data_IF_273388171011
#
_entry.id   IF_273388171011
#
_cell.length_a   1.000
_cell.length_b   1.000
_cell.length_c   1.000
_cell.angle_alpha   90.00
_cell.angle_beta   90.00
_cell.angle_gamma   90.00
#
_symmetry.space_group_name_H-M   'P 1'
#
loop_
_entity.id
_entity.type
_entity.pdbx_description
1 polymer ?
#
# COMPACT_ATOMS: atom_id res chain seq x y z
N UNK A 1 -8.35 20.18 -0.69
CA UNK A 1 -7.08 19.91 0.38
C UNK A 1 -6.44 19.41 -0.35
N UNK A 2 -5.00 20.30 -0.35
CA UNK A 2 -3.36 19.10 -0.01
C UNK A 2 -3.16 18.00 0.10
N UNK A 3 -2.80 17.57 -0.69
CA UNK A 3 -2.35 15.87 -0.15
C UNK A 3 -1.12 16.16 0.89
N UNK A 4 -1.19 15.44 1.73
CA UNK A 4 0.19 15.28 2.86
C UNK A 4 1.09 14.56 2.20
N UNK A 5 2.37 15.16 2.46
CA UNK A 5 3.49 14.35 2.47
C UNK A 5 4.01 13.50 3.29
N UNK A 6 4.70 12.64 3.28
CA UNK A 6 5.57 11.83 4.31
C UNK A 6 6.06 12.84 5.30
N UNK A 7 6.23 14.04 5.00
CA UNK A 7 6.88 14.86 6.25
C UNK A 7 5.83 15.46 6.96
N UNK A 8 4.65 15.30 6.62
CA UNK A 8 3.47 16.05 7.17
C UNK A 8 3.06 14.77 8.33
N UNK A 9 2.87 13.78 7.61
CA UNK A 9 2.50 12.35 8.26
C UNK A 9 3.02 11.88 9.46
N UNK A 10 4.79 12.54 9.35
CA UNK A 10 5.71 12.31 10.38
C UNK A 10 5.69 13.60 11.81
N UNK A 11 5.33 14.75 11.26
CA UNK A 11 4.87 15.77 11.91
C UNK A 11 3.57 15.61 12.92
N UNK A 12 2.37 15.12 12.23
CA UNK A 12 1.23 14.62 13.01
C UNK A 12 1.23 13.10 13.41
N UNK A 13 2.33 12.83 13.54
CA UNK A 13 2.20 11.42 14.72
C UNK A 13 1.99 10.21 14.04
N UNK A 14 1.47 10.24 12.83
CA UNK A 14 0.69 9.23 11.94
C UNK A 14 2.06 8.25 11.13
N UNK A 15 3.37 8.12 11.57
CA UNK A 15 4.31 7.28 10.89
C UNK A 15 5.77 8.05 11.74
N UNK A 16 6.52 7.00 11.89
CA UNK A 16 8.27 7.48 12.33
C UNK A 16 8.83 7.88 11.19
N UNK A 17 9.67 8.98 10.95
CA UNK A 17 11.02 9.41 9.72
C UNK A 17 11.91 7.93 10.05
N UNK A 18 12.18 6.87 10.66
CA UNK A 18 12.49 5.88 10.25
C UNK A 18 11.64 4.82 9.06
N UNK A 19 9.80 4.67 9.22
CA UNK A 19 9.04 4.36 8.40
C UNK A 19 9.65 4.93 7.18
N UNK A 20 9.25 6.70 6.98
CA UNK A 20 9.63 7.45 5.83
C UNK A 20 10.85 6.76 5.17
N UNK A 21 11.99 6.39 5.52
CA UNK A 21 13.24 6.55 5.20
C UNK A 21 13.00 4.78 4.32
N UNK A 22 12.36 3.88 5.16
CA UNK A 22 12.03 2.95 4.60
C UNK A 22 11.28 2.85 3.22
N UNK A 23 9.70 3.71 3.52
CA UNK A 23 9.05 3.71 1.94
C UNK A 23 9.54 4.50 0.81
N UNK A 24 10.28 5.52 1.30
CA UNK A 24 11.50 6.00 0.18
C UNK A 24 12.25 5.06 -0.63
N UNK A 25 13.12 4.74 -0.08
CA UNK A 25 14.01 3.45 -0.36
C UNK A 25 12.86 2.39 -1.20
N UNK A 26 11.89 1.62 -0.65
CA UNK A 26 11.79 0.82 -1.41
C UNK A 26 10.92 1.48 -2.44
N UNK A 27 9.98 3.04 -2.55
CA UNK A 27 9.64 3.42 -4.07
C UNK A 27 11.22 3.53 -4.88
N UNK A 28 12.26 4.90 -4.40
CA UNK A 28 13.85 4.48 -5.32
C UNK A 28 13.58 3.81 -5.93
N UNK A 29 13.55 2.13 -5.45
CA UNK A 29 13.90 0.50 -5.62
C UNK A 29 12.78 0.05 -6.98
N UNK A 30 11.15 0.67 -6.77
CA UNK A 30 10.52 0.41 -7.72
C UNK A 30 9.47 -1.02 -6.98
N UNK A 31 9.52 -0.66 -5.86
CA UNK A 31 8.66 -1.94 -4.74
C UNK A 31 7.78 -1.62 -4.65
N UNK A 32 6.36 -3.20 -4.75
CA UNK A 32 5.63 -2.94 -5.08
C UNK A 32 4.61 -2.98 -3.37
N UNK A 33 3.69 -2.30 -3.22
CA UNK A 33 2.64 -2.12 -1.76
C UNK A 33 1.37 -1.80 -2.10
N UNK A 34 1.41 -2.39 -0.90
CA UNK A 34 -0.17 -2.46 -0.24
C UNK A 34 -0.48 -2.13 1.18
N UNK A 35 -1.27 -0.95 1.32
CA UNK A 35 -1.88 -0.07 2.02
C UNK A 35 -3.29 -0.88 2.87
N UNK A 36 -3.10 -1.15 3.84
CA UNK A 36 -4.57 -1.82 4.44
C UNK A 36 -4.27 -1.13 5.83
N UNK A 37 -6.07 -1.45 5.96
CA UNK A 37 -6.38 -0.87 7.51
C UNK A 37 -8.04 -1.01 7.48
N UNK A 38 -8.52 -1.14 8.95
CA UNK A 38 -10.08 -1.37 9.38
C UNK A 38 -10.49 0.27 10.50
N UNK A 39 -11.00 0.56 10.51
CA UNK A 39 -12.45 0.39 9.69
C UNK A 39 -12.11 1.01 8.07
N UNK A 40 -12.91 2.04 7.63
CA UNK A 40 -13.44 2.96 6.49
C UNK A 40 -12.74 4.29 6.88
N UNK A 41 -12.13 4.87 6.69
CA UNK A 41 -11.85 6.25 6.89
C UNK A 41 -10.29 6.23 7.02
N UNK A 42 -9.57 5.39 7.66
CA UNK A 42 -8.65 5.08 8.36
C UNK A 42 -7.15 5.83 7.54
N UNK A 43 -7.32 5.94 6.61
CA UNK A 43 -6.34 6.91 6.09
C UNK A 43 -4.94 6.15 5.02
N UNK A 44 -6.33 5.30 4.58
CA UNK A 44 -5.28 4.30 3.53
C UNK A 44 -4.51 5.24 2.35
N UNK A 45 -5.97 5.87 1.67
CA UNK A 45 -5.97 6.43 0.44
C UNK A 45 -4.68 8.19 0.87
N UNK A 46 -5.10 8.58 1.93
CA UNK A 46 -4.21 9.77 2.48
C UNK A 46 -2.38 9.27 2.35
N UNK A 47 -2.18 7.87 2.94
CA UNK A 47 -1.32 7.34 3.08
C UNK A 47 -0.24 6.91 2.18
N UNK A 48 -1.11 6.03 1.35
CA UNK A 48 -0.42 5.65 -0.08
C UNK A 48 -0.32 6.42 -1.17
N UNK A 49 -1.26 7.54 -1.13
CA UNK A 49 -1.09 9.04 -2.40
C UNK A 49 0.65 9.70 -1.87
N UNK A 50 0.71 9.82 -0.68
CA UNK A 50 1.80 10.51 0.16
C UNK A 50 3.11 9.39 -0.43
N UNK A 51 3.02 7.91 0.19
CA UNK A 51 4.44 6.89 -0.40
C UNK A 51 4.50 7.14 -2.02
N UNK A 52 3.14 7.16 -3.05
CA UNK A 52 3.10 7.32 -4.67
C UNK A 52 4.21 8.76 -4.98
N UNK A 53 3.35 9.59 -4.19
CA UNK A 53 4.32 10.91 -4.41
C UNK A 53 5.69 11.26 -4.84
N UNK A 54 6.29 9.85 -3.73
CA UNK A 54 8.05 9.87 -4.09
C UNK A 54 8.35 9.66 -5.24
N UNK A 55 7.55 8.40 -5.77
CA UNK A 55 7.58 8.08 -7.56
C UNK A 55 7.76 9.03 -8.44
N UNK A 56 6.60 9.74 -8.19
CA UNK A 56 6.72 11.14 -9.22
C UNK A 56 7.53 12.40 -9.26
N UNK A 57 8.30 12.24 -7.99
CA UNK A 57 9.65 13.04 -7.42
C UNK A 57 10.72 12.68 -8.33
N UNK A 58 10.92 11.23 -8.52
CA UNK A 58 11.74 10.56 -9.27
C UNK A 58 11.80 10.67 -10.32
N UNK A 59 10.67 11.16 -11.20
CA UNK A 59 10.33 10.92 -12.64
C UNK A 59 9.94 9.61 -13.07
N UNK A 60 9.15 8.86 -11.90
CA UNK A 60 8.63 7.28 -12.23
C UNK A 60 7.56 7.41 -13.11
N UNK A 61 7.26 7.27 -14.04
CA UNK A 61 5.76 7.03 -14.71
C UNK A 61 4.74 6.35 -13.45
N UNK A 62 3.50 6.83 -13.55
CA UNK A 62 2.13 6.86 -12.48
C UNK A 62 1.02 6.82 -13.42
N UNK A 63 0.20 5.38 -13.68
CA UNK A 63 -1.30 5.25 -13.99
C UNK A 63 -1.80 4.98 -13.00
N UNK A 64 -3.32 5.34 -13.45
CA UNK A 64 -4.44 4.84 -12.52
C UNK A 64 -5.26 3.93 -13.08
N UNK A 65 -5.36 2.39 -12.31
CA UNK A 65 -6.49 1.97 -12.68
C UNK A 65 -7.55 2.08 -11.70
N UNK A 66 -8.38 2.93 -12.40
CA UNK A 66 -9.57 3.71 -11.25
C UNK A 66 -11.56 3.47 -11.92
N UNK A 67 -11.49 2.70 -13.38
CA UNK A 67 -12.69 2.42 -14.21
C UNK A 67 -12.69 1.54 -14.87
N UNK A 68 -14.27 0.71 -15.11
CA UNK A 68 -14.61 -0.28 -15.65
C UNK A 68 -13.91 -0.37 -17.22
N UNK A 69 -13.82 -1.13 -17.46
CA UNK A 69 -13.42 -1.07 -19.30
C UNK A 69 -11.98 -1.17 -19.17
N UNK A 70 -10.91 -0.58 -18.64
CA UNK A 70 -10.04 0.14 -19.19
C UNK A 70 -8.77 -0.86 -19.74
N UNK A 71 -7.93 -1.08 -20.31
CA UNK A 71 -7.08 -1.88 -20.98
C UNK A 71 -5.90 -1.78 -19.73
N UNK A 72 -6.18 -3.14 -18.36
CA UNK A 72 -4.90 -2.89 -17.56
C UNK A 72 -3.59 -3.48 -18.00
N UNK A 73 -3.23 -3.91 -19.20
CA UNK A 73 -1.93 -4.45 -20.08
C UNK A 73 -1.65 -3.28 -20.65
N UNK A 74 -2.07 -1.96 -21.09
CA UNK A 74 -1.80 -1.32 -21.51
C UNK A 74 -1.32 -0.14 -21.03
N UNK A 75 -2.09 0.30 -19.75
CA UNK A 75 -1.75 1.07 -18.58
C UNK A 75 -0.50 0.08 -17.92
N UNK A 76 -0.37 -0.52 -17.44
CA UNK A 76 0.60 -1.83 -16.58
C UNK A 76 2.05 -1.13 -17.78
N UNK A 77 1.81 -1.15 -19.37
CA UNK A 77 2.60 -0.90 -20.04
C UNK A 77 3.41 0.33 -20.23
N UNK A 78 2.15 1.29 -20.35
CA UNK A 78 2.84 2.36 -20.11
C UNK A 78 3.24 3.23 -18.87
N UNK A 79 3.03 2.15 -17.43
CA UNK A 79 3.62 2.64 -16.30
C UNK A 79 4.74 1.84 -15.85
N UNK A 80 6.03 1.09 -16.79
CA UNK A 80 6.78 0.58 -17.27
C UNK A 80 7.47 1.19 -16.56
N UNK A 81 8.37 0.79 -15.23
CA UNK A 81 9.69 1.60 -14.80
C UNK A 81 8.75 2.18 -13.42
N UNK A 82 7.81 2.80 -13.45
CA UNK A 82 7.29 3.27 -12.15
C UNK A 82 5.99 2.51 -11.77
N UNK A 83 4.49 2.76 -11.66
CA UNK A 83 3.84 2.30 -10.47
C UNK A 83 2.53 2.07 -11.67
N UNK A 84 1.90 1.43 -11.50
CA UNK A 84 0.35 1.23 -11.69
C UNK A 84 -0.28 1.19 -10.02
N UNK A 85 -1.26 2.25 -10.09
CA UNK A 85 -1.79 2.36 -8.89
C UNK A 85 -3.27 1.75 -8.91
N UNK A 86 -3.51 1.07 -8.08
CA UNK A 86 -4.90 0.50 -8.10
C UNK A 86 -5.64 1.34 -6.51
N UNK A 87 -6.77 2.04 -6.74
CA UNK A 87 -6.90 2.91 -5.36
C UNK A 87 -7.14 1.88 -4.18
N UNK A 88 -8.51 0.98 -4.64
CA UNK A 88 -9.04 0.00 -3.78
C UNK A 88 -9.06 -1.38 -4.24
N UNK A 89 -8.82 -2.47 -3.89
CA UNK A 89 -9.31 -4.10 -3.88
C UNK A 89 -10.14 -4.20 -3.51
N UNK A 90 -11.73 -4.23 -3.90
CA UNK A 90 -13.09 -4.59 -3.24
C UNK A 90 -13.90 -5.11 -4.34
N UNK A 91 -14.64 -5.92 -3.31
CA UNK A 91 -15.99 -6.34 -4.20
C UNK A 91 -17.20 -5.70 -4.03
N UNK A 92 -16.80 -4.27 -3.45
CA UNK A 92 -17.93 -3.31 -3.23
C UNK A 92 -17.72 -2.45 -3.77
N UNK A 93 -19.66 -2.59 -4.55
CA UNK A 93 -19.83 -1.59 -5.98
C UNK A 93 -19.68 -0.11 -5.84
N UNK A 94 -18.70 0.53 -5.44
CA UNK A 94 -18.33 1.68 -5.22
C UNK A 94 -17.93 2.13 -6.37
N UNK A 95 -17.84 3.00 -7.04
CA UNK A 95 -17.39 3.19 -8.34
C UNK A 95 -17.06 5.37 -8.19
N UNK A 96 -16.27 5.86 -9.04
CA UNK A 96 -14.90 4.84 -9.60
C UNK A 96 -14.16 4.47 -8.47
N UNK A 97 -12.95 3.36 -8.55
CA UNK A 97 -12.04 3.25 -7.61
C UNK A 97 -11.82 2.01 -7.06
N UNK A 98 -13.19 1.06 -6.78
CA UNK A 98 -13.19 -0.21 -6.22
C UNK A 98 -12.99 -1.20 -7.31
N UNK A 99 -11.68 -2.13 -7.48
CA UNK A 99 -11.70 -2.75 -8.17
C UNK A 99 -11.65 -4.15 -7.46
N UNK A 100 -12.06 -5.12 -8.75
CA UNK A 100 -11.80 -6.94 -8.14
C UNK A 100 -11.81 -8.10 -9.51
N UNK A 101 -11.39 -8.72 -9.33
CA UNK A 101 -11.36 -10.22 -9.93
C UNK A 101 -10.45 -9.89 -11.16
N UNK A 102 -10.44 -10.07 -12.56
CA UNK A 102 -9.49 -10.11 -13.52
C UNK A 102 -8.41 -9.08 -13.83
N UNK A 103 -9.17 -7.58 -13.55
CA UNK A 103 -8.03 -5.98 -13.40
C UNK A 103 -7.43 -6.55 -12.58
N UNK A 104 -7.41 -6.73 -11.40
CA UNK A 104 -6.88 -7.14 -9.96
C UNK A 104 -5.82 -7.56 -10.53
N UNK A 105 -5.94 -8.98 -10.49
CA UNK A 105 -5.15 -10.05 -11.27
C UNK A 105 -4.08 -9.58 -12.50
N UNK A 106 -4.37 -8.88 -13.34
CA UNK A 106 -3.72 -8.58 -14.19
C UNK A 106 -2.88 -7.51 -13.75
N UNK A 107 -3.10 -6.50 -12.50
CA UNK A 107 -2.21 -5.76 -12.58
C UNK A 107 -1.04 -6.15 -11.33
N UNK A 108 -1.42 -7.30 -10.60
CA UNK A 108 -0.33 -8.61 -10.00
C UNK A 108 0.46 -8.75 -11.07
N UNK A 109 -0.29 -9.66 -11.36
CA UNK A 109 1.10 -9.97 -12.86
C UNK A 109 2.34 -9.26 -13.50
N UNK A 110 1.45 -7.99 -13.96
CA UNK A 110 2.37 -7.01 -13.93
C UNK A 110 3.72 -6.41 -13.51
N UNK A 111 3.54 -6.97 -12.01
CA UNK A 111 4.73 -6.46 -11.00
C UNK A 111 5.86 -7.54 -11.98
N UNK A 112 5.64 -8.90 -12.36
CA UNK A 112 6.75 -9.49 -12.92
C UNK A 112 7.51 -8.90 -14.39
N UNK A 113 6.30 -8.03 -15.09
CA UNK A 113 6.80 -7.36 -16.46
C UNK A 113 7.53 -6.11 -16.19
N UNK A 114 8.17 -5.41 -15.06
CA UNK A 114 8.31 -4.42 -14.42
C UNK A 114 8.11 -3.05 -14.21
N UNK A 115 6.60 -3.39 -13.68
CA UNK A 115 5.87 -2.04 -13.17
C UNK A 115 5.45 -2.79 -12.04
N UNK A 116 5.56 -1.69 -11.04
CA UNK A 116 5.82 -1.79 -9.40
C UNK A 116 3.88 -1.52 -9.34
N UNK A 117 2.86 -1.87 -8.45
CA UNK A 117 2.09 -1.65 -7.90
C UNK A 117 1.82 -0.65 -6.50
N UNK A 118 0.97 -0.45 -6.51
CA UNK A 118 0.38 0.55 -5.15
C UNK A 118 -0.98 0.49 -5.06
N UNK A 119 -1.40 -0.34 -4.13
CA UNK A 119 -2.59 -0.72 -3.60
C UNK A 119 -3.28 -0.69 -2.39
N UNK A 120 -4.32 -0.67 -2.18
CA UNK A 120 -5.22 -0.61 -0.87
C UNK A 120 -6.23 -1.52 -0.93
N UNK A 121 -6.21 -2.16 0.39
CA UNK A 121 -7.65 -2.64 0.65
C UNK A 121 -7.88 -2.89 2.14
N UNK A 122 -9.00 -3.16 2.55
CA UNK A 122 -9.85 -3.44 3.24
C UNK A 122 -9.27 -4.66 4.18
N UNK A 123 -8.46 -4.37 5.51
CA UNK A 123 -7.97 -5.74 6.58
C UNK A 123 -7.09 -5.59 7.48
N UNK A 124 -7.71 -6.12 8.26
CA UNK A 124 -7.39 -6.27 9.80
C UNK A 124 -5.81 -6.39 10.30
N UNK A 125 -5.81 -6.92 8.75
CA UNK A 125 -3.91 -7.63 9.79
C UNK A 125 -2.99 -8.00 7.99
N UNK A 126 -2.01 -8.37 8.23
CA UNK A 126 -1.21 -8.42 6.93
C UNK A 126 -1.60 -10.22 6.53
N UNK A 127 -1.78 -10.70 7.32
CA UNK A 127 -2.43 -12.13 7.16
C UNK A 127 -3.90 -12.46 6.56
N UNK A 128 -4.78 -11.30 7.02
CA UNK A 128 -6.05 -11.22 6.34
C UNK A 128 -6.12 -10.52 5.06
N UNK A 129 -5.20 -10.00 4.91
CA UNK A 129 -4.99 -8.81 3.52
C UNK A 129 -4.77 -10.43 2.85
N UNK A 130 -3.54 -10.84 2.68
CA UNK A 130 -3.23 -11.80 2.02
C UNK A 130 -4.49 -13.17 1.63
N UNK A 131 -4.95 -13.20 2.87
CA UNK A 131 -6.51 -14.62 2.66
C UNK A 131 -7.81 -13.31 1.34
N UNK A 132 -7.58 -11.82 1.69
CA UNK A 132 -8.50 -11.34 0.53
C UNK A 132 -8.21 -11.25 -0.95
N UNK A 133 -6.85 -11.22 -0.88
CA UNK A 133 -5.88 -11.56 -2.26
C UNK A 133 -5.73 -12.76 -2.94
N UNK A 134 -6.06 -13.50 -1.76
CA UNK A 134 -6.04 -15.35 -2.18
C UNK A 134 -7.30 -15.41 -2.82
N UNK A 135 -8.56 -14.65 -2.39
CA UNK A 135 -10.59 -15.25 -2.80
C UNK A 135 -10.09 -14.19 -4.04
N UNK A 136 -9.57 -13.29 -4.41
CA UNK A 136 -9.17 -13.10 -5.82
C UNK A 136 -8.09 -13.80 -6.57
N UNK A 137 -7.77 -14.73 -6.71
CA UNK A 137 -7.50 -15.56 -7.42
C UNK A 137 -6.17 -15.26 -8.45
N UNK A 138 -5.67 -14.14 -7.14
CA UNK A 138 -3.96 -14.00 -7.51
C UNK A 138 -3.19 -15.03 -7.73
N UNK A 139 -2.68 -15.21 -8.50
CA UNK A 139 -1.15 -16.53 -8.29
C UNK A 139 -0.30 -16.75 -7.33
N UNK A 140 -0.06 -17.53 -6.58
CA UNK A 140 0.96 -17.32 -5.92
C UNK A 140 1.98 -17.19 -6.43
N UNK A 141 2.76 -17.07 -7.39
CA UNK A 141 3.73 -16.44 -7.76
C UNK A 141 3.57 -14.66 -8.09
N UNK A 142 2.84 -14.46 -8.32
CA UNK A 142 2.53 -12.80 -8.13
C UNK A 142 1.89 -12.33 -7.04
N UNK A 143 1.82 -12.90 -6.35
CA UNK A 143 1.15 -12.37 -4.81
C UNK A 143 2.97 -12.14 -4.33
N UNK A 144 3.67 -13.66 -4.28
CA UNK A 144 5.13 -13.28 -3.83
C UNK A 144 5.53 -12.14 -4.04
N UNK A 145 5.46 -11.40 -5.09
CA UNK A 145 5.97 -9.94 -5.95
C UNK A 145 5.68 -8.97 -4.77
N UNK A 146 4.89 -9.10 -4.30
CA UNK A 146 4.54 -8.06 -3.60
C UNK A 146 5.74 -7.75 -2.45
N UNK A 147 6.19 -6.69 -2.18
CA UNK A 147 7.61 -6.59 -1.42
C UNK A 147 6.88 -6.51 0.34
N UNK A 148 6.36 -4.97 0.19
CA UNK A 148 5.82 -4.18 1.53
C UNK A 148 3.85 -4.60 1.68
N UNK A 149 3.77 -4.41 3.03
CA UNK A 149 2.25 -4.36 3.80
C UNK A 149 2.85 -2.88 4.34
N UNK A 150 2.03 -1.99 4.21
CA UNK A 150 1.94 -0.41 5.15
C UNK A 150 0.39 -1.45 5.60
N UNK A 151 0.48 -1.05 7.05
CA UNK A 151 -0.68 -1.44 8.52
C UNK A 151 -0.85 -0.10 9.05
N UNK A 152 -2.28 0.10 9.00
CA UNK A 152 -2.84 1.54 9.29
C UNK A 152 -3.89 1.05 10.13
N UNK A 153 -4.32 2.08 11.29
CA UNK A 153 -5.13 2.09 12.22
C UNK A 153 -5.78 3.77 12.65
N UNK A 154 -6.63 3.61 12.58
CA UNK A 154 -7.48 4.95 13.53
C UNK A 154 -7.39 4.65 14.97
N UNK A 155 -7.14 5.79 15.83
CA UNK A 155 -7.47 6.25 16.95
C UNK A 155 -8.54 6.71 17.53
N UNK A 156 -8.75 6.17 18.60
CA UNK A 156 -10.54 6.31 19.28
C UNK A 156 -11.51 5.61 18.77
N UNK A 157 -12.69 5.53 19.92
CA UNK A 157 -13.84 4.94 19.54
C UNK A 157 -14.54 4.97 18.26
N UNK A 158 -14.00 5.93 18.16
CA UNK A 158 -15.21 7.03 16.67
C UNK A 158 -15.08 6.46 15.49
N UNK A 159 -15.05 5.85 15.03
CA UNK A 159 -14.25 5.59 13.36
C UNK A 159 -14.55 6.53 12.16
N UNK A 160 -15.65 7.21 12.22
CA UNK A 160 -15.99 8.63 11.50
C UNK A 160 -15.58 9.58 11.97
N UNK A 161 -14.83 9.64 13.27
CA UNK A 161 -14.01 11.19 14.17
C UNK A 161 -13.27 10.22 14.75
N UNK A 162 -11.69 9.49 13.91
CA UNK A 162 -10.41 9.20 14.50
C UNK A 162 -9.87 10.48 15.33
N UNK A 163 -9.38 10.22 16.59
CA UNK A 163 -8.72 11.14 17.41
C UNK A 163 -6.98 11.01 16.92
N UNK A 164 -7.01 10.20 16.11
CA UNK A 164 -5.68 10.24 15.37
C UNK A 164 -5.92 9.06 13.99
N UNK A 165 -4.42 8.59 13.84
CA UNK A 165 -4.16 7.74 13.29
C UNK A 165 -2.70 7.21 13.15
N UNK A 166 -2.37 5.76 13.30
CA UNK A 166 -0.98 5.35 13.26
C UNK A 166 -0.87 4.20 12.15
N UNK A 167 0.82 4.23 11.68
CA UNK A 167 0.80 3.22 11.00
C UNK A 167 1.41 2.23 11.24
N UNK A 168 0.40 0.88 12.01
CA UNK A 168 1.20 0.61 13.30
C UNK A 168 2.05 -0.60 12.45
N UNK A 169 2.10 -1.03 11.55
CA UNK A 169 3.82 -1.87 11.07
C UNK A 169 3.58 -1.40 9.40
N UNK A 170 5.05 -1.58 9.39
CA UNK A 170 5.85 -1.78 7.65
C UNK A 170 6.34 -3.62 7.71
N UNK A 171 5.26 -4.14 7.16
CA UNK A 171 6.19 -5.45 6.75
C UNK A 171 6.64 -5.69 5.52
N UNK A 172 7.60 -6.85 5.62
CA UNK A 172 8.62 -6.95 4.50
C UNK A 172 7.52 -8.33 3.99
N UNK A 173 7.47 -8.63 2.52
CA UNK A 173 6.77 -10.06 2.10
C UNK A 173 8.58 -10.69 1.76
N UNK A 174 8.00 -11.88 2.12
CA UNK A 174 8.80 -12.89 1.23
C UNK A 174 8.23 -14.13 0.86
N UNK A 175 7.48 -14.07 -0.48
CA UNK A 175 6.73 -15.13 -0.36
C UNK A 175 5.17 -14.51 -0.17
N UNK A 176 4.83 -15.26 0.75
CA UNK A 176 3.36 -15.16 1.48
C UNK A 176 3.94 -15.05 3.01
N UNK A 177 4.88 -14.96 3.26
CA UNK A 177 5.66 -14.99 4.72
C UNK A 177 5.77 -13.03 5.03
N UNK A 178 5.00 -12.62 5.97
CA UNK A 178 5.22 -11.19 6.21
C UNK A 178 6.75 -11.20 7.99
N UNK A 179 7.49 -10.25 7.50
CA UNK A 179 8.67 -9.94 8.29
C UNK A 179 8.16 -8.11 8.92
N UNK A 180 8.02 -7.78 10.28
CA UNK A 180 7.64 -6.87 10.45
C UNK A 180 9.38 -5.58 10.40
N UNK A 181 9.34 -4.70 9.67
CA UNK A 181 10.59 -4.19 9.62
C UNK A 181 10.40 -3.19 10.81
N UNK A 182 9.24 -2.26 10.48
CA UNK A 182 9.00 -1.40 11.89
C UNK A 182 7.56 -1.63 12.35
N UNK A 183 7.20 -1.20 13.67
CA UNK A 183 6.32 -1.15 14.40
C UNK A 183 6.01 -0.07 15.37
N UNK A 184 4.31 0.37 15.43
CA UNK A 184 4.38 1.13 16.96
C UNK A 184 3.80 0.00 17.85
N UNK A 185 4.01 0.98 18.80
CA UNK A 185 3.75 0.32 20.09
C UNK A 185 2.72 1.14 21.32
N UNK A 186 1.75 0.52 20.67
CA UNK A 186 0.03 0.93 21.47
C UNK A 186 0.25 1.87 22.74
N UNK A 187 1.35 0.91 23.64
CA UNK A 187 1.10 1.22 25.10
C UNK A 187 1.65 2.74 25.44
N UNK A 188 3.03 2.51 24.41
CA UNK A 188 4.11 3.58 24.75
C UNK A 188 4.02 4.97 23.46
N UNK A 189 2.86 4.73 22.81
CA UNK A 189 2.62 5.63 21.57
C UNK A 189 3.94 5.85 20.96
N UNK A 190 4.91 4.91 21.03
CA UNK A 190 6.37 5.04 20.14
C UNK A 190 6.45 3.96 18.95
N UNK A 191 7.07 4.51 17.95
CA UNK A 191 7.57 3.48 17.17
C UNK A 191 9.40 3.02 17.28
N UNK A 192 9.29 1.96 16.53
CA UNK A 192 10.18 0.82 16.56
C UNK A 192 10.85 0.53 15.25
N UNK A 193 12.10 0.60 15.44
CA UNK A 193 12.72 0.06 13.87
C UNK A 193 12.98 -1.56 14.30
N UNK A 194 12.56 -2.41 14.16
CA UNK A 194 12.56 -4.20 14.25
C UNK A 194 13.61 -4.59 13.56
N UNK A 195 13.22 -4.61 12.00
CA UNK A 195 14.21 -5.52 11.24
C UNK A 195 14.77 -4.34 9.79
N UNK A 196 16.14 -4.92 9.42
CA UNK A 196 16.41 -3.71 8.24
C UNK A 196 15.51 -4.40 7.12
N UNK A 197 15.41 -4.32 5.96
CA UNK A 197 15.03 -4.16 4.62
C UNK A 197 15.77 -5.58 3.86
N UNK A 198 15.67 -6.83 3.34
CA UNK A 198 16.94 -7.41 2.85
C UNK A 198 16.48 -7.19 1.57
N UNK A 199 15.35 -6.71 0.59
CA UNK A 199 14.88 -6.91 -0.88
C UNK A 199 15.13 -5.66 -1.57
N UNK A 200 15.77 -4.72 -0.81
CA UNK A 200 16.07 -2.80 -1.61
C UNK A 200 17.05 -2.23 -0.05
#
# INVERSE_FOLDING_TARGET
>A
MAQLTLEDLVANGTMSGGMVRTLRKAVEARRSYLVIALPRLAGKTTVGMAILAVAARVGAPVRVLGEDGIDVDKLAQEAKGGYLYVPEVSTYPVTPGYVWGEPVRKAFAAIGRGTALSTALHADSPADALKILEKNEIPAADLGRLDLIVHIRSLGDDWEHPTGRRVVGVHELDGTATRVLQAWDEKTDQFKDVAKPTRF
#
